data_IF_863306170288
#
_entry.id   IF_863306170288
#
_cell.length_a   1.000
_cell.length_b   1.000
_cell.length_c   1.000
_cell.angle_alpha   90.00
_cell.angle_beta   90.00
_cell.angle_gamma   90.00
#
_symmetry.space_group_name_H-M   'P 1'
#
loop_
_entity.id
_entity.type
_entity.pdbx_description
1 polymer ?
#
# COMPACT_ATOMS: atom_id res chain seq x y z
N UNK A 1 6.21 -9.28 -11.72
CA UNK A 1 5.08 -9.57 -11.04
C UNK A 1 3.68 -9.24 -11.03
N UNK A 2 2.86 -10.14 -10.75
CA UNK A 2 1.43 -10.07 -11.30
C UNK A 2 0.66 -9.18 -10.08
N UNK A 3 0.78 -7.88 -10.67
CA UNK A 3 0.02 -7.01 -9.79
C UNK A 3 -1.17 -7.32 -9.04
N UNK A 4 -2.39 -8.25 -9.97
CA UNK A 4 -3.72 -8.65 -9.72
C UNK A 4 -3.51 -9.60 -8.55
N UNK A 5 -3.09 -10.70 -9.01
CA UNK A 5 -2.48 -11.22 -7.32
C UNK A 5 -1.86 -11.08 -5.98
N UNK A 6 -1.68 -9.92 -6.21
CA UNK A 6 -1.09 -9.14 -5.32
C UNK A 6 -1.94 -7.89 -4.78
N UNK A 7 -3.00 -7.90 -5.33
CA UNK A 7 -3.98 -7.12 -5.00
C UNK A 7 -4.92 -8.33 -4.33
N UNK A 8 -5.16 -9.14 -4.99
CA UNK A 8 -6.24 -10.49 -4.21
C UNK A 8 -5.89 -10.81 -2.76
N UNK A 9 -4.38 -11.09 -2.72
CA UNK A 9 -3.74 -11.03 -1.62
C UNK A 9 -4.17 -10.27 -0.64
N UNK A 10 -3.71 -8.73 -1.05
CA UNK A 10 -4.05 -8.07 -0.09
C UNK A 10 -5.56 -7.35 0.53
N UNK A 11 -6.02 -7.80 -0.47
CA UNK A 11 -7.88 -7.53 -0.42
C UNK A 11 -8.37 -8.67 0.73
N UNK A 12 -7.84 -10.25 0.60
CA UNK A 12 -7.32 -11.24 1.55
C UNK A 12 -7.47 -11.18 2.78
N UNK A 13 -6.48 -10.27 2.74
CA UNK A 13 -5.39 -10.42 4.32
C UNK A 13 -5.76 -8.84 4.74
N UNK A 14 -6.60 -7.95 3.96
CA UNK A 14 -7.09 -6.72 4.73
C UNK A 14 -7.31 -6.36 5.84
N UNK A 15 -8.17 -7.32 6.77
CA UNK A 15 -8.16 -7.56 7.81
C UNK A 15 -7.39 -7.33 9.07
N UNK A 16 -6.06 -8.15 8.27
CA UNK A 16 -5.06 -8.09 9.15
C UNK A 16 -3.83 -7.05 8.89
N UNK A 17 -4.38 -6.31 7.91
CA UNK A 17 -3.26 -4.64 7.10
C UNK A 17 -3.82 -4.15 8.00
N UNK A 18 -3.56 -3.44 9.34
CA UNK A 18 -3.63 -2.06 10.10
C UNK A 18 -3.57 -1.24 9.02
N UNK A 19 -2.74 -1.10 7.89
CA UNK A 19 -2.86 0.33 7.21
C UNK A 19 -1.70 -0.40 5.93
N UNK A 20 -2.77 -0.22 4.98
CA UNK A 20 -2.11 0.05 3.60
C UNK A 20 -2.22 1.39 2.82
N UNK A 21 -0.48 1.36 2.35
CA UNK A 21 -0.33 2.59 1.30
C UNK A 21 0.71 2.23 0.43
N UNK A 22 0.05 2.66 -0.54
CA UNK A 22 0.15 2.39 -2.18
C UNK A 22 1.29 3.67 -2.70
N UNK A 23 2.53 3.62 -3.05
CA UNK A 23 3.10 4.51 -3.96
C UNK A 23 3.33 4.76 -4.99
N UNK A 24 3.30 5.99 -5.63
CA UNK A 24 2.93 5.89 -7.37
C UNK A 24 1.50 6.36 -7.63
N UNK A 25 1.46 7.22 -8.41
CA UNK A 25 0.15 7.72 -8.69
C UNK A 25 -0.79 6.79 -10.11
N UNK A 26 -0.10 5.91 -10.49
CA UNK A 26 -0.48 4.76 -11.40
C UNK A 26 -1.26 4.06 -10.96
N UNK A 27 -1.12 3.61 -9.55
CA UNK A 27 -1.47 2.82 -8.53
C UNK A 27 -2.94 3.44 -8.05
N UNK A 28 -3.18 4.57 -8.27
CA UNK A 28 -4.08 5.32 -7.55
C UNK A 28 -5.34 4.62 -7.30
N UNK A 29 -6.10 4.40 -8.86
CA UNK A 29 -7.54 3.30 -9.03
C UNK A 29 -7.69 1.81 -7.86
N UNK A 30 -6.14 1.02 -8.10
CA UNK A 30 -5.70 -0.10 -6.98
C UNK A 30 -6.16 0.18 -5.85
N UNK A 31 -5.74 1.42 -5.19
CA UNK A 31 -5.84 2.21 -3.74
C UNK A 31 -7.08 2.33 -3.28
N UNK A 32 -7.86 2.77 -4.31
CA UNK A 32 -9.38 2.97 -4.33
C UNK A 32 -9.74 2.06 -4.04
N UNK A 33 -10.06 1.16 -4.99
CA UNK A 33 -10.52 -0.34 -4.68
C UNK A 33 -9.91 -1.29 -3.57
N UNK A 34 -9.16 -0.61 -3.14
CA UNK A 34 -8.33 -1.77 -1.72
C UNK A 34 -8.88 -0.89 -0.45
N UNK A 35 -8.82 0.47 -0.50
CA UNK A 35 -9.60 1.25 0.41
C UNK A 35 -8.33 1.44 0.95
N UNK A 36 -7.19 1.83 0.83
CA UNK A 36 -5.64 2.43 0.76
C UNK A 36 -5.53 3.55 0.72
N UNK A 37 -4.26 4.12 1.33
CA UNK A 37 -3.88 5.42 1.06
C UNK A 37 -2.83 5.38 -0.16
N UNK A 38 -2.43 6.53 -0.84
CA UNK A 38 -1.68 7.16 -1.66
C UNK A 38 -0.59 7.68 -1.07
N UNK A 39 0.51 7.50 -1.70
CA UNK A 39 1.72 8.58 -1.62
C UNK A 39 2.01 8.71 -2.58
N UNK A 40 3.11 9.60 -2.92
CA UNK A 40 3.59 10.17 -4.43
C UNK A 40 5.02 9.46 -4.14
N UNK A 41 5.67 9.44 -2.82
CA UNK A 41 6.89 8.64 -2.98
C UNK A 41 7.18 7.94 -1.86
N UNK A 42 8.22 7.31 -1.53
CA UNK A 42 8.36 5.89 -0.30
C UNK A 42 8.31 7.45 1.15
N UNK A 43 8.69 7.90 1.11
CA UNK A 43 9.20 9.30 2.17
C UNK A 43 7.56 9.49 2.50
N UNK A 44 7.23 10.03 1.43
CA UNK A 44 5.73 10.64 2.36
C UNK A 44 4.96 9.19 2.66
N UNK A 45 4.93 8.17 1.91
CA UNK A 45 3.94 6.74 2.34
C UNK A 45 4.63 6.30 3.96
N UNK A 46 5.79 6.64 4.07
CA UNK A 46 6.61 5.92 5.27
C UNK A 46 5.95 7.20 6.17
N UNK A 47 6.20 8.43 6.22
CA UNK A 47 5.39 9.53 7.02
C UNK A 47 4.00 8.88 7.51
N UNK A 48 2.95 9.18 6.51
CA UNK A 48 1.80 8.70 6.74
C UNK A 48 1.67 6.94 7.26
N UNK A 49 2.09 6.54 7.27
CA UNK A 49 2.55 5.08 7.81
C UNK A 49 3.16 5.53 9.40
N UNK A 50 3.65 5.76 9.53
CA UNK A 50 4.02 6.36 10.81
C UNK A 50 3.26 7.07 11.89
N UNK A 51 2.08 7.95 10.91
CA UNK A 51 1.18 9.09 11.96
C UNK A 51 0.12 8.13 12.85
N UNK A 52 0.20 7.10 12.30
CA UNK A 52 -1.02 5.49 12.63
C UNK A 52 -0.60 4.53 13.77
N UNK A 53 0.92 5.11 14.21
CA UNK A 53 1.63 3.99 14.97
C UNK A 53 1.19 2.39 15.21
N UNK A 54 1.35 2.22 13.75
CA UNK A 54 1.20 0.57 12.96
C UNK A 54 2.08 -0.48 13.93
N UNK A 55 1.73 -1.40 15.08
CA UNK A 55 1.99 -2.56 15.72
C UNK A 55 2.99 -3.20 14.22
N UNK A 56 2.69 -3.23 13.13
CA UNK A 56 3.71 -3.80 12.03
C UNK A 56 3.38 -3.34 10.74
N UNK A 57 4.74 -2.49 10.08
CA UNK A 57 4.76 -1.80 8.76
C UNK A 57 5.05 -2.65 8.01
N UNK A 58 4.82 -3.29 7.12
CA UNK A 58 5.13 -4.03 5.98
C UNK A 58 5.47 -2.67 4.57
N UNK A 59 6.23 -3.03 3.84
CA UNK A 59 6.67 -2.05 3.09
C UNK A 59 6.96 -2.62 2.32
N UNK A 60 6.42 -2.64 0.54
CA UNK A 60 6.75 -2.96 -0.40
C UNK A 60 6.75 -1.61 -1.22
N UNK A 61 7.66 -1.41 -2.11
CA UNK A 61 7.79 -1.10 -2.74
C UNK A 61 8.13 -1.90 -4.30
N UNK A 62 7.58 -1.48 -5.37
CA UNK A 62 7.32 -1.96 -6.49
C UNK A 62 8.32 -0.74 -7.72
N UNK A 63 9.91 -1.04 -7.69
CA UNK A 63 10.16 -0.22 -8.70
C UNK A 63 9.86 -0.44 -9.94
N UNK A 64 9.07 0.18 -10.55
CA UNK A 64 8.75 0.26 -12.12
C UNK A 64 9.77 0.87 -12.89
N UNK A 65 10.77 0.39 -13.03
CA UNK A 65 11.68 0.21 -14.20
C UNK A 65 10.84 0.04 -15.35
#
# INVERSE_FOLDING_TARGET
MNIPALADLLRQRKNEIAKLIIVGERLAPLAEELGAATAKNLQQGLENAQKGSPKRLLSCVKCFR
#
